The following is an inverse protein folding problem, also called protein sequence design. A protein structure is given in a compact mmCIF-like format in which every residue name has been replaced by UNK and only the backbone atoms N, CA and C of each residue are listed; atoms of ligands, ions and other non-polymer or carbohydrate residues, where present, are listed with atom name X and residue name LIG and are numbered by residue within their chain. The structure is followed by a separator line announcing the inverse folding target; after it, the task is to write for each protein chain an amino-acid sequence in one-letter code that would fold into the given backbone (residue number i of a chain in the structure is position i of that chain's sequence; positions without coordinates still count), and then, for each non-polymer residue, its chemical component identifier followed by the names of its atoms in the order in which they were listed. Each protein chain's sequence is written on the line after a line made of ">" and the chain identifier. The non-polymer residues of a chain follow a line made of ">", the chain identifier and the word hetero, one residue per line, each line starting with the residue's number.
data_IF_514689067778
#
_entry.id   IF_514689067778
#
_cell.length_a   1.000
_cell.length_b   1.000
_cell.length_c   1.000
_cell.angle_alpha   90.00
_cell.angle_beta   90.00
_cell.angle_gamma   90.00
#
_symmetry.space_group_name_H-M   'P 1'
#
loop_
_entity.id
_entity.type
_entity.pdbx_description
1 polymer ?
#
# COMPACT_ATOMS: atom_id res chain seq x y z
N UNK A 1 -21.83 15.39 94.46
CA UNK A 1 -21.99 15.72 93.04
C UNK A 1 -20.54 15.00 92.48
N UNK A 2 -20.86 15.10 91.21
CA UNK A 2 -19.82 14.24 90.22
C UNK A 2 -19.79 14.90 88.97
N UNK A 3 -18.61 15.42 88.68
CA UNK A 3 -18.14 16.96 88.00
C UNK A 3 -17.52 15.75 86.74
N UNK A 4 -18.08 15.89 85.92
CA UNK A 4 -17.13 15.07 85.12
C UNK A 4 -16.83 15.88 83.94
N UNK A 5 -15.65 15.57 83.79
CA UNK A 5 -14.48 16.99 82.62
C UNK A 5 -14.73 16.61 81.41
N UNK A 6 -14.88 16.69 80.12
CA UNK A 6 -15.12 16.84 78.52
C UNK A 6 -13.77 16.90 78.45
N UNK A 7 -13.22 15.64 77.84
CA UNK A 7 -12.43 15.03 76.58
C UNK A 7 -11.97 16.08 75.70
N UNK A 8 -11.71 17.23 75.35
CA UNK A 8 -11.37 17.70 73.60
C UNK A 8 -10.98 16.52 73.24
N UNK A 9 -11.37 16.74 71.93
CA UNK A 9 -10.99 15.40 70.96
C UNK A 9 -9.75 16.47 70.28
N UNK A 10 -8.80 15.24 69.74
CA UNK A 10 -7.97 16.15 68.65
C UNK A 10 -8.15 16.57 67.30
N UNK A 11 -7.40 17.92 66.83
CA UNK A 11 -8.11 18.42 65.78
C UNK A 11 -7.56 17.25 64.65
N UNK A 12 -8.20 17.76 63.73
CA UNK A 12 -8.06 16.88 62.35
C UNK A 12 -6.66 16.93 61.61
N UNK A 13 -5.93 15.59 61.50
CA UNK A 13 -4.45 15.74 60.46
C UNK A 13 -4.76 16.22 59.21
N UNK A 14 -3.79 17.04 58.75
CA UNK A 14 -4.06 18.33 57.55
C UNK A 14 -3.45 17.06 56.25
N UNK A 15 -4.57 17.25 55.52
CA UNK A 15 -4.69 15.75 54.58
C UNK A 15 -3.15 16.31 53.89
N UNK A 16 -1.84 15.60 53.15
CA UNK A 16 -0.87 16.06 52.54
C UNK A 16 -1.63 16.57 51.01
N UNK A 17 -1.03 18.05 51.03
CA UNK A 17 -1.24 18.84 49.47
C UNK A 17 -0.88 17.65 48.31
N UNK A 18 -1.25 17.10 47.69
CA UNK A 18 -0.32 16.69 45.98
C UNK A 18 0.47 17.38 45.61
N UNK A 19 2.04 16.71 45.51
CA UNK A 19 3.08 17.12 45.28
C UNK A 19 2.53 16.80 43.08
N UNK A 20 2.78 17.98 43.03
CA UNK A 20 2.95 18.07 41.27
C UNK A 20 3.58 17.03 41.21
N UNK A 21 3.58 16.41 40.42
CA UNK A 21 4.41 14.81 39.73
C UNK A 21 5.04 16.09 38.64
N UNK A 22 6.73 16.13 38.60
CA UNK A 22 7.44 16.87 37.72
C UNK A 22 6.79 16.41 36.29
N UNK A 23 5.83 17.30 35.40
CA UNK A 23 6.05 16.81 33.79
C UNK A 23 7.13 16.99 33.59
N UNK A 24 7.71 15.73 32.51
CA UNK A 24 9.27 15.36 32.14
C UNK A 24 8.79 16.03 30.94
N UNK A 25 9.85 17.20 30.73
CA UNK A 25 9.84 18.13 29.71
C UNK A 25 10.38 17.11 28.07
N UNK A 26 9.65 17.24 27.04
CA UNK A 26 10.14 16.43 26.14
C UNK A 26 11.18 16.84 25.97
N UNK A 27 12.55 15.56 25.81
CA UNK A 27 13.82 16.08 25.26
C UNK A 27 14.11 16.59 24.41
N UNK A 28 15.24 18.27 24.04
CA UNK A 28 15.58 18.61 23.01
C UNK A 28 15.42 17.50 22.13
N UNK A 29 15.19 16.96 21.06
CA UNK A 29 16.19 16.08 19.91
C UNK A 29 17.41 16.03 19.92
N UNK A 30 18.42 15.29 20.06
CA UNK A 30 19.67 15.84 20.15
C UNK A 30 20.34 15.87 18.79
N UNK A 31 21.06 17.36 18.52
CA UNK A 31 21.64 17.04 16.81
C UNK A 31 22.12 15.59 16.00
N UNK A 32 22.46 14.38 17.05
CA UNK A 32 22.84 12.91 16.42
C UNK A 32 21.84 12.46 15.52
N UNK A 33 20.26 12.33 16.29
CA UNK A 33 19.28 11.79 15.77
C UNK A 33 19.11 12.57 14.23
N UNK A 34 19.08 13.98 14.01
CA UNK A 34 19.09 14.93 12.80
C UNK A 34 19.87 14.42 12.03
N UNK A 35 21.69 14.26 12.56
CA UNK A 35 22.61 13.75 11.58
C UNK A 35 22.25 12.57 11.24
N UNK A 36 21.71 11.56 11.56
CA UNK A 36 21.54 9.98 11.24
C UNK A 36 20.35 10.21 10.34
N UNK A 37 19.06 10.60 10.25
CA UNK A 37 17.93 10.92 9.80
C UNK A 37 18.52 11.15 8.46
N UNK A 38 19.31 12.63 8.15
CA UNK A 38 20.10 13.10 7.30
C UNK A 38 20.71 12.16 6.22
N UNK A 39 22.05 11.42 6.67
CA UNK A 39 22.81 10.21 6.63
C UNK A 39 21.36 9.14 5.63
N UNK A 40 20.48 9.04 6.38
CA UNK A 40 19.93 8.08 5.93
C UNK A 40 19.35 8.65 4.09
N UNK A 41 18.62 10.05 4.61
CA UNK A 41 18.26 10.51 3.32
C UNK A 41 19.42 10.74 2.36
N UNK A 42 20.46 10.97 2.45
CA UNK A 42 21.38 11.62 1.57
C UNK A 42 21.90 10.20 1.12
N UNK A 43 22.10 8.93 1.99
CA UNK A 43 22.71 7.60 1.04
C UNK A 43 21.59 7.27 -0.13
N UNK A 44 19.80 7.80 0.33
CA UNK A 44 19.02 7.07 -1.00
C UNK A 44 18.30 8.00 -1.66
N UNK A 45 19.15 9.35 -1.82
CA UNK A 45 18.55 10.40 -2.26
C UNK A 45 18.77 10.30 -4.32
N UNK A 46 19.33 9.37 -4.47
CA UNK A 46 19.70 9.34 -6.09
C UNK A 46 18.34 7.83 -6.31
N UNK A 47 17.69 7.33 -5.30
CA UNK A 47 16.63 6.58 -6.10
C UNK A 47 15.26 6.54 -6.67
N UNK A 48 14.80 6.58 -7.53
CA UNK A 48 13.87 6.68 -8.53
C UNK A 48 12.52 5.66 -8.01
N UNK A 49 11.38 6.05 -7.57
CA UNK A 49 10.31 5.12 -6.90
C UNK A 49 9.36 4.64 -7.80
N UNK A 50 9.28 3.42 -7.87
CA UNK A 50 8.59 2.45 -8.76
C UNK A 50 9.42 1.88 -9.29
N UNK A 51 8.63 0.48 -9.79
CA UNK A 51 8.77 -0.82 -11.08
C UNK A 51 8.98 0.10 -12.05
N UNK A 52 8.51 0.91 -12.84
CA UNK A 52 8.60 1.24 -13.92
C UNK A 52 10.16 1.11 -14.71
N UNK A 53 11.10 1.74 -14.08
CA UNK A 53 12.36 1.33 -15.05
C UNK A 53 12.77 -0.02 -14.71
N UNK A 54 12.60 -0.81 -13.85
CA UNK A 54 12.74 -2.20 -14.47
C UNK A 54 11.94 -3.05 -15.50
N UNK A 55 10.82 -2.89 -15.23
CA UNK A 55 9.90 -3.06 -15.99
C UNK A 55 10.21 -2.47 -17.88
N UNK A 56 10.77 -1.71 -17.80
CA UNK A 56 11.52 -1.10 -19.18
C UNK A 56 12.97 -1.56 -19.81
N UNK A 57 13.20 -2.35 -18.74
CA UNK A 57 14.68 -2.85 -18.81
C UNK A 57 14.87 -4.18 -19.78
N UNK A 58 15.59 -4.53 -20.85
CA UNK A 58 15.13 -5.63 -22.04
C UNK A 58 15.28 -6.73 -21.27
N UNK A 59 16.13 -7.23 -20.21
CA UNK A 59 16.04 -8.36 -19.85
C UNK A 59 15.09 -8.72 -18.59
N UNK A 60 13.92 -7.51 -18.14
CA UNK A 60 13.09 -7.59 -17.60
C UNK A 60 11.82 -8.56 -18.51
N UNK A 61 11.10 -9.51 -17.39
CA UNK A 61 10.12 -10.42 -18.16
C UNK A 61 8.80 -10.70 -17.03
N UNK A 62 7.30 -11.08 -17.54
CA UNK A 62 6.38 -11.00 -16.65
C UNK A 62 6.36 -12.68 -16.83
N UNK A 63 6.68 -13.26 -15.57
CA UNK A 63 6.17 -14.56 -15.65
C UNK A 63 5.08 -15.13 -14.52
N UNK A 64 4.91 -16.13 -15.51
CA UNK A 64 3.79 -16.95 -14.81
C UNK A 64 4.44 -18.23 -13.19
N UNK A 65 4.02 -17.69 -12.14
CA UNK A 65 4.07 -18.73 -10.83
C UNK A 65 2.62 -19.53 -10.34
N UNK A 66 3.06 -20.80 -10.70
CA UNK A 66 1.49 -21.63 -10.24
C UNK A 66 1.84 -21.99 -8.83
N UNK A 67 1.11 -21.69 -7.96
CA UNK A 67 1.21 -22.74 -6.47
C UNK A 67 0.27 -23.00 -6.06
N UNK A 68 -0.29 -23.20 -4.62
CA UNK A 68 -1.21 -24.03 -4.30
C UNK A 68 -2.50 -22.75 -4.24
N UNK A 69 -2.27 -21.59 -4.34
CA UNK A 69 -3.28 -20.03 -4.27
C UNK A 69 -3.72 -20.09 -5.84
N UNK A 70 -3.12 -20.33 -6.95
CA UNK A 70 -3.22 -20.61 -7.85
C UNK A 70 -2.23 -19.80 -8.81
N UNK A 71 -2.50 -19.47 -10.08
CA UNK A 71 -1.65 -18.54 -10.89
C UNK A 71 -1.57 -17.67 -10.44
N UNK A 72 -0.18 -16.79 -10.42
CA UNK A 72 -0.24 -15.22 -10.45
C UNK A 72 1.14 -14.80 -11.67
N UNK A 73 0.91 -13.53 -12.03
CA UNK A 73 2.27 -12.63 -12.29
C UNK A 73 3.09 -12.43 -11.65
N UNK A 74 4.32 -12.30 -12.02
CA UNK A 74 5.74 -12.17 -11.55
C UNK A 74 6.33 -11.36 -12.20
N UNK A 75 6.78 -9.86 -12.50
CA UNK A 75 7.77 -9.09 -12.66
C UNK A 75 9.34 -9.83 -12.30
N UNK A 76 10.08 -10.07 -13.54
CA UNK A 76 11.09 -10.30 -12.68
C UNK A 76 12.04 -9.80 -13.47
N UNK A 77 13.63 -9.30 -12.70
CA UNK A 77 14.49 -8.48 -13.59
C UNK A 77 15.87 -8.80 -13.21
N UNK A 78 16.41 -8.92 -13.35
CA UNK A 78 17.92 -8.55 -13.23
C UNK A 78 17.97 -8.61 -11.99
N UNK A 79 18.42 -9.75 -10.95
CA UNK A 79 19.01 -9.89 -9.88
C UNK A 79 19.71 -8.35 -9.22
N UNK A 80 18.96 -7.61 -8.07
CA UNK A 80 19.59 -6.26 -7.44
C UNK A 80 20.83 -6.39 -6.92
N UNK A 81 21.08 -5.85 -6.38
CA UNK A 81 22.50 -6.05 -5.60
C UNK A 81 21.68 -6.32 -4.12
N UNK A 82 22.52 -6.84 -3.49
CA UNK A 82 22.64 -7.19 -1.66
C UNK A 82 22.06 -5.74 -0.85
N UNK A 83 22.94 -4.84 -1.43
CA UNK A 83 23.01 -3.37 -1.01
C UNK A 83 22.40 -2.62 -1.46
N UNK A 84 20.90 -2.30 -0.58
CA UNK A 84 19.93 -1.44 -1.13
C UNK A 84 20.37 -0.02 -1.64
N UNK A 85 21.15 0.55 -1.02
CA UNK A 85 21.70 1.74 -1.49
C UNK A 85 22.32 1.98 -3.04
N UNK A 86 22.34 0.22 -3.87
CA UNK A 86 22.93 0.24 -5.06
C UNK A 86 21.90 0.00 -5.80
N UNK A 87 20.49 0.32 -5.61
CA UNK A 87 19.72 0.34 -6.39
C UNK A 87 19.32 1.09 -6.77
N UNK A 88 18.93 1.20 -8.28
CA UNK A 88 18.69 2.56 -8.88
C UNK A 88 17.01 3.13 -8.93
N UNK A 89 16.44 1.78 -8.60
CA UNK A 89 14.75 2.30 -8.30
C UNK A 89 13.85 1.06 -7.50
N UNK A 90 13.45 1.89 -6.31
CA UNK A 90 12.70 0.86 -5.06
C UNK A 90 10.86 1.41 -5.12
N UNK A 91 10.60 0.57 -4.88
CA UNK A 91 8.79 0.36 -4.51
C UNK A 91 9.39 1.30 -2.57
N UNK A 92 7.80 1.21 -2.02
CA UNK A 92 7.86 1.86 0.04
C UNK A 92 8.63 0.76 0.68
N UNK A 93 8.91 -0.31 0.15
CA UNK A 93 9.34 -1.86 1.09
C UNK A 93 10.81 -1.76 0.73
N UNK A 94 11.63 -1.38 -0.13
CA UNK A 94 12.86 -1.21 -0.47
C UNK A 94 13.12 0.15 -0.01
N UNK A 95 12.73 0.60 -0.25
CA UNK A 95 13.04 2.48 0.41
C UNK A 95 13.32 1.81 1.90
N UNK A 96 12.34 1.83 2.72
CA UNK A 96 12.01 1.63 4.41
C UNK A 96 13.13 0.56 4.51
N UNK A 97 13.56 -0.88 3.84
CA UNK A 97 14.75 -1.16 4.08
C UNK A 97 15.77 -0.85 3.84
N UNK A 98 16.05 0.02 2.84
CA UNK A 98 17.41 1.07 2.84
C UNK A 98 17.75 1.46 3.96
N UNK A 99 16.52 2.07 4.23
CA UNK A 99 16.53 3.17 5.75
C UNK A 99 17.05 2.98 6.34
N UNK A 100 16.24 1.16 6.85
CA UNK A 100 17.31 0.62 8.11
C UNK A 100 18.29 -0.13 8.15
N UNK A 101 18.40 -0.13 6.57
CA UNK A 101 19.83 -1.01 6.38
C UNK A 101 20.86 0.18 6.53
N UNK A 102 20.79 1.28 6.31
CA UNK A 102 21.79 2.26 6.91
C UNK A 102 21.87 2.94 8.37
N UNK A 103 20.68 2.97 9.01
CA UNK A 103 20.13 3.54 10.38
C UNK A 103 20.76 1.89 11.40
N UNK A 104 21.08 0.99 10.41
CA UNK A 104 21.21 -0.20 11.74
C UNK A 104 22.68 -0.51 12.56
N UNK A 105 23.71 0.24 12.18
CA UNK A 105 24.40 0.61 12.20
C UNK A 105 25.42 1.88 13.04
N UNK A 106 23.96 2.59 13.00
CA UNK A 106 24.28 3.67 14.11
C UNK A 106 24.41 3.53 15.61
N UNK A 107 25.17 4.03 16.13
CA UNK A 107 25.11 3.82 17.78
C UNK A 107 24.04 4.39 18.70
N UNK A 108 23.34 5.04 18.01
CA UNK A 108 22.30 6.02 19.12
C UNK A 108 21.08 5.76 18.78
N UNK A 109 20.73 4.82 17.26
CA UNK A 109 19.65 3.83 16.78
C UNK A 109 18.88 2.63 17.89
N UNK A 110 18.39 2.68 18.69
CA UNK A 110 18.13 1.21 19.62
C UNK A 110 17.20 0.64 19.05
N UNK A 111 16.50 0.99 17.90
CA UNK A 111 15.09 0.02 17.75
C UNK A 111 14.84 0.14 15.94
N UNK A 112 15.01 -0.50 15.33
CA UNK A 112 14.04 -0.01 13.89
C UNK A 112 13.24 -1.27 13.51
N UNK A 113 11.70 -0.76 12.85
CA UNK A 113 11.15 -1.75 12.51
C UNK A 113 10.42 -1.31 11.12
N UNK A 114 9.97 -2.42 9.95
CA UNK A 114 8.92 -1.62 9.10
C UNK A 114 7.67 -1.76 9.58
N UNK A 115 6.88 -0.49 9.20
CA UNK A 115 5.51 -0.58 9.41
C UNK A 115 5.12 -0.76 7.82
N UNK A 116 3.98 -1.15 8.12
CA UNK A 116 2.79 -1.14 6.40
C UNK A 116 1.53 -0.10 6.74
N UNK A 117 1.44 0.41 6.10
CA UNK A 117 -0.18 1.39 6.04
C UNK A 117 -0.80 1.37 4.78
N UNK A 118 -2.10 0.35 5.54
CA UNK A 118 -3.29 0.49 4.06
C UNK A 118 -3.67 1.67 4.00
N UNK A 119 -3.17 2.17 2.41
CA UNK A 119 -3.86 3.75 2.28
C UNK A 119 -5.33 3.32 1.27
N UNK A 120 -6.17 3.84 1.84
CA UNK A 120 -7.62 3.69 0.96
C UNK A 120 -7.44 4.25 -0.09
N UNK A 121 -8.01 4.01 -1.15
CA UNK A 121 -8.16 4.17 -2.67
C UNK A 121 -9.40 3.88 -3.58
N UNK A 122 -9.56 4.60 -4.13
CA UNK A 122 -11.04 3.58 -4.72
C UNK A 122 -11.19 4.08 -6.95
N UNK A 123 -11.57 3.61 -7.11
CA UNK A 123 -11.99 3.77 -8.75
C UNK A 123 -13.05 3.26 -9.08
N UNK A 124 -14.26 4.38 -9.94
CA UNK A 124 -15.99 3.96 -9.44
C UNK A 124 -16.25 3.81 -8.23
N UNK A 125 -17.05 2.64 -8.54
CA UNK A 125 -17.87 1.75 -6.72
C UNK A 125 -16.33 0.89 -6.40
N UNK A 126 -15.30 0.48 -6.59
CA UNK A 126 -14.39 -0.18 -6.38
C UNK A 126 -13.40 0.84 -5.32
N UNK A 127 -13.62 0.35 -4.04
CA UNK A 127 -12.73 0.34 -2.72
C UNK A 127 -11.51 -0.59 -2.56
N UNK A 128 -10.78 -0.36 -2.34
CA UNK A 128 -9.36 -0.79 -2.26
C UNK A 128 -8.60 -0.25 -1.28
N UNK A 129 -7.67 -1.09 -0.91
CA UNK A 129 -6.46 -0.54 0.10
C UNK A 129 -4.76 -0.81 -0.20
N UNK A 130 -4.14 0.13 -0.92
CA UNK A 130 -2.46 -0.13 -1.51
C UNK A 130 -1.59 0.14 -0.48
N UNK A 131 -0.87 -1.25 -0.19
CA UNK A 131 0.15 -1.51 0.61
C UNK A 131 1.00 -0.31 0.77
N UNK A 132 1.58 0.17 1.68
CA UNK A 132 2.54 1.66 1.82
C UNK A 132 3.44 1.44 3.34
N UNK A 133 5.24 1.07 2.93
CA UNK A 133 6.16 1.06 3.76
C UNK A 133 6.69 1.97 4.79
N UNK A 134 7.28 2.09 5.33
CA UNK A 134 7.92 3.44 6.30
C UNK A 134 8.78 2.63 7.48
N UNK A 135 10.00 3.50 7.96
CA UNK A 135 10.72 2.97 8.79
C UNK A 135 10.12 3.17 10.35
N UNK A 136 10.36 2.88 11.44
CA UNK A 136 9.61 3.14 12.72
C UNK A 136 11.44 2.99 13.28
N UNK A 137 11.66 4.00 13.79
CA UNK A 137 13.43 4.30 14.10
C UNK A 137 12.96 4.86 15.94
N UNK A 138 13.41 3.85 16.90
CA UNK A 138 13.40 4.73 18.59
C UNK A 138 15.24 4.47 18.54
N UNK A 139 15.39 5.76 19.14
CA UNK A 139 16.59 6.57 19.10
C UNK A 139 16.72 6.14 20.69
N UNK A 140 18.24 5.70 21.49
CA UNK A 140 18.67 5.49 22.41
C UNK A 140 17.91 6.36 23.74
N UNK A 141 17.62 7.88 23.32
CA UNK A 141 17.23 8.79 23.81
C UNK A 141 15.99 8.65 24.46
N UNK A 142 15.27 7.46 23.57
CA UNK A 142 13.78 7.14 23.71
C UNK A 142 12.75 8.02 22.43
N UNK A 143 13.51 8.94 22.34
CA UNK A 143 12.57 9.89 21.08
C UNK A 143 12.28 8.70 19.75
N UNK A 144 11.36 9.16 19.27
CA UNK A 144 11.11 8.13 17.78
C UNK A 144 10.93 8.97 16.31
N UNK A 145 10.79 8.50 15.70
CA UNK A 145 10.84 9.14 14.10
C UNK A 145 10.24 7.76 13.52
N UNK A 146 9.13 8.49 12.33
CA UNK A 146 9.07 7.34 11.47
C UNK A 146 9.37 8.06 10.04
N UNK A 147 10.48 6.83 9.01
CA UNK A 147 10.84 7.79 7.83
C UNK A 147 10.41 7.24 6.60
N UNK A 148 10.14 8.08 5.66
CA UNK A 148 9.33 7.68 4.25
C UNK A 148 9.95 8.52 3.37
N UNK A 149 10.84 7.87 2.81
CA UNK A 149 11.60 8.80 1.86
C UNK A 149 11.06 8.59 0.16
N UNK A 150 9.89 8.44 0.36
CA UNK A 150 9.14 8.25 -0.88
C UNK A 150 8.35 9.41 -1.31
N UNK A 151 8.73 9.94 -2.55
CA UNK A 151 8.17 10.96 -3.19
C UNK A 151 6.44 11.46 -2.56
N UNK A 152 5.42 10.66 -2.08
CA UNK A 152 4.59 10.25 -1.39
C UNK A 152 4.53 10.55 -0.01
N UNK A 153 5.85 11.34 0.55
CA UNK A 153 5.83 11.87 1.67
C UNK A 153 6.51 13.12 1.62
N UNK A 154 6.36 14.08 2.74
CA UNK A 154 6.98 15.44 2.34
C UNK A 154 8.35 15.59 3.99
N UNK A 155 8.12 14.65 4.86
CA UNK A 155 9.05 14.76 6.19
C UNK A 155 8.87 13.56 6.91
N UNK A 156 9.32 12.99 7.58
CA UNK A 156 8.77 12.20 8.78
C UNK A 156 7.70 12.20 9.74
N UNK A 157 7.43 11.10 9.45
CA UNK A 157 5.77 11.54 10.07
C UNK A 157 4.97 10.72 11.40
N UNK A 158 5.52 11.34 12.55
CA UNK A 158 5.15 11.09 13.80
C UNK A 158 4.10 10.78 13.84
N UNK A 159 2.92 10.38 13.06
CA UNK A 159 1.25 10.73 13.73
C UNK A 159 1.07 9.57 13.25
N UNK A 160 1.22 8.65 12.27
CA UNK A 160 0.60 7.36 11.51
C UNK A 160 1.41 6.30 12.15
N UNK A 161 0.03 5.45 12.41
CA UNK A 161 0.30 4.17 12.96
C UNK A 161 -0.02 3.14 12.47
N UNK A 162 1.13 2.54 11.90
CA UNK A 162 1.03 1.49 10.96
C UNK A 162 -0.07 0.14 10.73
N UNK A 163 -0.81 -0.56 10.29
CA UNK A 163 -1.94 -1.37 10.41
C UNK A 163 -1.06 -2.80 11.13
N UNK A 164 0.52 -2.99 10.33
CA UNK A 164 1.66 -3.99 10.90
C UNK A 164 2.52 -3.83 11.09
N UNK A 165 3.60 -4.14 11.98
CA UNK A 165 4.80 -3.74 11.88
C UNK A 165 5.38 -5.41 12.47
N UNK A 166 6.37 -5.17 10.81
CA UNK A 166 7.86 -6.13 11.02
C UNK A 166 8.66 -6.11 11.64
N UNK A 167 9.10 -6.94 12.77
CA UNK A 167 9.93 -6.55 13.47
C UNK A 167 11.01 -7.83 13.55
N UNK A 168 10.86 -8.76 12.99
CA UNK A 168 11.79 -10.02 12.89
C UNK A 168 12.53 -9.57 11.40
N UNK A 169 14.35 -9.67 11.83
CA UNK A 169 14.88 -9.51 11.07
C UNK A 169 14.35 -10.22 9.68
N UNK A 170 14.28 -11.83 10.33
CA UNK A 170 14.79 -13.00 9.46
C UNK A 170 13.50 -12.51 8.31
N UNK A 171 12.40 -12.04 8.67
CA UNK A 171 10.88 -11.95 7.99
C UNK A 171 11.40 -10.59 6.81
N UNK A 172 12.20 -9.82 7.80
CA UNK A 172 12.46 -8.21 6.84
C UNK A 172 13.33 -8.80 5.76
N UNK A 173 14.79 -9.55 6.14
CA UNK A 173 15.32 -10.18 4.90
C UNK A 173 14.90 -10.95 4.25
N UNK A 174 14.30 -11.98 4.23
CA UNK A 174 13.15 -12.63 3.45
C UNK A 174 12.73 -12.08 2.56
N UNK A 175 11.32 -11.19 2.78
CA UNK A 175 10.98 -10.04 2.13
C UNK A 175 11.73 -9.46 0.97
N UNK A 176 12.88 -8.89 1.33
CA UNK A 176 14.31 -8.31 0.71
C UNK A 176 14.69 -9.26 -0.81
N UNK A 177 15.01 -10.06 -0.02
CA UNK A 177 15.60 -11.23 -0.49
C UNK A 177 14.45 -11.79 -1.82
N UNK A 178 13.39 -11.79 -1.67
CA UNK A 178 12.53 -12.16 -2.55
C UNK A 178 12.41 -10.97 -3.71
N UNK A 179 12.28 -9.76 -3.56
CA UNK A 179 11.94 -8.53 -3.91
C UNK A 179 13.45 -8.52 -5.02
N UNK A 180 14.94 -9.09 -4.70
CA UNK A 180 15.80 -8.80 -5.41
C UNK A 180 15.85 -9.22 -7.04
N UNK A 181 14.72 -10.38 -6.89
CA UNK A 181 14.60 -11.23 -8.23
C UNK A 181 13.27 -10.58 -9.08
N UNK A 182 12.36 -10.31 -8.07
CA UNK A 182 11.16 -9.54 -8.97
C UNK A 182 9.48 -9.39 -7.57
N UNK A 183 8.82 -8.90 -8.19
CA UNK A 183 7.31 -8.63 -7.47
C UNK A 183 6.37 -9.09 -7.91
N UNK A 184 5.33 -9.88 -7.42
CA UNK A 184 4.11 -10.25 -7.58
C UNK A 184 3.32 -9.36 -8.08
N UNK A 185 3.01 -9.19 -9.38
CA UNK A 185 1.51 -8.50 -9.99
C UNK A 185 0.50 -8.84 -9.85
N UNK A 186 -0.06 -9.63 -8.92
CA UNK A 186 -1.38 -9.43 -8.16
C UNK A 186 -1.98 -8.96 -7.25
N UNK A 187 -1.35 -7.95 -6.93
CA UNK A 187 -1.54 -6.70 -6.39
C UNK A 187 -1.06 -5.48 -6.91
N UNK A 188 -2.02 -4.54 -6.19
CA UNK A 188 -1.58 -2.94 -6.86
C UNK A 188 -0.05 -2.95 -6.72
N UNK A 189 0.80 -2.66 -7.83
CA UNK A 189 2.52 -2.25 -7.50
C UNK A 189 2.81 -1.14 -7.56
N UNK A 190 3.54 -0.27 -7.61
CA UNK A 190 3.85 1.24 -7.62
C UNK A 190 4.75 0.88 -8.62
N UNK A 191 4.59 1.75 -9.89
CA UNK A 191 5.34 1.75 -10.71
C UNK A 191 5.71 2.88 -11.36
N UNK A 192 5.04 4.22 -10.71
CA UNK A 192 6.15 5.66 -10.37
C UNK A 192 5.11 6.49 -10.04
N UNK A 193 5.91 7.69 -9.67
CA UNK A 193 5.08 8.79 -9.45
C UNK A 193 5.63 10.17 -10.09
N UNK A 194 4.32 10.69 -10.47
CA UNK A 194 4.77 11.25 -11.89
C UNK A 194 3.79 13.10 -11.70
N UNK A 195 4.50 13.74 -11.25
CA UNK A 195 4.24 15.53 -11.25
C UNK A 195 3.56 16.13 -12.44
N UNK A 196 1.90 16.61 -12.38
CA UNK A 196 1.62 16.79 -13.35
C UNK A 196 1.54 18.12 -13.08
N UNK A 197 0.90 19.49 -13.86
CA UNK A 197 0.45 20.23 -13.56
C UNK A 197 0.33 20.61 -11.49
N UNK A 198 1.84 20.69 -10.90
CA UNK A 198 1.67 20.43 -9.32
C UNK A 198 1.04 19.53 -8.66
N UNK A 199 0.55 18.61 -9.34
CA UNK A 199 -0.02 17.88 -8.92
C UNK A 199 0.76 16.52 -8.89
N UNK A 200 0.70 15.55 -7.19
CA UNK A 200 1.07 14.46 -7.93
C UNK A 200 0.38 13.50 -8.28
N UNK A 201 0.66 12.35 -9.01
CA UNK A 201 -0.13 11.14 -9.46
C UNK A 201 0.92 10.30 -8.91
N UNK A 202 -0.09 8.63 -8.54
CA UNK A 202 0.45 7.45 -8.41
C UNK A 202 0.33 6.81 -9.19
N UNK A 203 0.83 5.91 -10.34
CA UNK A 203 0.91 4.96 -11.05
C UNK A 203 0.93 3.70 -10.40
N UNK A 204 -0.46 3.01 -10.68
CA UNK A 204 -0.14 1.13 -9.95
C UNK A 204 -0.07 0.49 -11.25
N UNK A 205 0.28 -0.85 -11.29
CA UNK A 205 0.02 -2.13 -11.57
C UNK A 205 -0.36 -2.90 -11.44
N UNK A 206 -1.22 -3.89 -12.17
CA UNK A 206 -1.78 -5.18 -11.67
C UNK A 206 -2.12 -6.14 -12.93
N UNK A 207 -1.36 -7.42 -12.86
CA UNK A 207 -1.71 -8.26 -13.74
C UNK A 207 -2.87 -9.78 -13.15
N UNK A 208 -3.92 -9.30 -13.44
CA UNK A 208 -5.04 -10.66 -13.00
C UNK A 208 -5.11 -12.04 -13.96
N UNK A 209 -4.82 -13.05 -13.77
CA UNK A 209 -4.25 -14.21 -14.38
C UNK A 209 -5.68 -14.94 -13.91
N UNK A 210 -6.47 -15.30 -14.68
CA UNK A 210 -7.73 -16.16 -14.79
C UNK A 210 -7.51 -17.57 -15.48
N UNK A 211 -8.44 -18.58 -15.38
CA UNK A 211 -8.47 -19.37 -15.87
C UNK A 211 -8.48 -19.06 -17.69
N UNK A 212 -9.55 -18.28 -18.21
CA UNK A 212 -9.59 -18.22 -19.85
C UNK A 212 -9.38 -17.12 -20.02
N UNK A 213 -8.57 -15.89 -19.24
CA UNK A 213 -8.66 -14.50 -19.04
C UNK A 213 -6.98 -13.75 -18.62
N UNK A 214 -6.60 -13.40 -19.20
CA UNK A 214 -5.36 -12.28 -18.70
C UNK A 214 -6.04 -10.67 -18.67
N UNK A 215 -5.89 -10.50 -17.50
CA UNK A 215 -6.28 -8.70 -17.59
C UNK A 215 -4.79 -8.05 -16.69
N UNK A 216 -4.90 -6.97 -17.86
CA UNK A 216 -3.99 -5.76 -17.39
C UNK A 216 -4.51 -4.86 -17.32
N UNK A 217 -3.83 -3.88 -15.83
CA UNK A 217 -4.57 -2.64 -15.42
C UNK A 217 -2.99 -1.92 -14.95
N UNK A 218 -3.43 -0.53 -15.64
CA UNK A 218 -2.66 0.66 -15.21
C UNK A 218 -3.79 1.35 -14.27
N UNK A 219 -3.77 1.72 -13.17
CA UNK A 219 -4.46 2.74 -12.03
C UNK A 219 -3.32 3.95 -11.70
N UNK A 220 -4.15 4.75 -11.73
CA UNK A 220 -3.46 6.30 -11.43
C UNK A 220 -4.83 6.89 -10.60
N UNK A 221 -4.08 7.52 -9.70
CA UNK A 221 -4.52 8.56 -8.66
C UNK A 221 -4.00 9.71 -8.66
N UNK A 222 -4.70 10.69 -7.97
CA UNK A 222 -3.77 12.06 -7.41
C UNK A 222 -3.51 11.98 -5.74
N UNK A 223 -2.63 11.74 -5.87
CA UNK A 223 -2.04 12.04 -4.31
C UNK A 223 -2.09 13.23 -3.40
N UNK A 224 -2.23 13.52 -2.61
CA UNK A 224 -1.93 14.86 -1.31
C UNK A 224 -0.61 13.61 -0.69
N UNK A 225 0.81 14.05 -0.55
CA UNK A 225 1.89 13.62 0.06
C UNK A 225 1.19 13.80 1.68
N UNK A 226 1.81 12.73 2.05
CA UNK A 226 2.04 12.65 3.79
C UNK A 226 2.86 14.31 3.73
N UNK A 227 2.39 14.48 5.01
CA UNK A 227 3.52 15.62 5.81
C UNK A 227 3.06 15.44 7.58
N UNK A 228 3.45 16.53 8.16
CA UNK A 228 3.67 15.65 10.10
C UNK A 228 2.31 15.69 10.32
N UNK A 229 1.79 16.88 10.03
CA UNK A 229 0.18 16.93 10.40
C UNK A 229 -0.75 15.99 10.21
N UNK A 230 -0.41 15.63 8.94
CA UNK A 230 -1.89 14.58 7.61
C UNK A 230 -1.06 13.25 7.18
N UNK A 231 -1.71 12.79 6.93
CA UNK A 231 -1.82 11.23 6.38
C UNK A 231 -1.31 11.37 5.04
N UNK A 232 -1.00 10.64 4.24
CA UNK A 232 -1.02 10.76 2.28
C UNK A 232 -2.30 9.97 2.56
N UNK A 233 -3.11 10.58 1.32
CA UNK A 233 -4.55 10.78 0.98
C UNK A 233 -3.95 10.59 -0.72
N UNK A 234 -4.90 8.93 -0.75
CA UNK A 234 -5.34 8.59 -2.63
C UNK A 234 -6.72 9.29 -2.80
N UNK A 235 -6.86 9.57 -3.54
CA UNK A 235 -8.20 10.12 -4.04
C UNK A 235 -8.91 9.58 -5.00
N UNK A 236 -9.84 9.29 -5.49
CA UNK A 236 -10.58 8.60 -7.04
C UNK A 236 -9.87 8.61 -7.81
N UNK A 237 -9.48 7.80 -8.16
CA UNK A 237 -8.91 7.55 -9.61
C UNK A 237 -9.29 7.15 -10.67
N UNK A 238 -8.60 6.49 -11.66
CA UNK A 238 -9.05 6.32 -12.75
C UNK A 238 -8.25 4.54 -13.26
N UNK A 239 -8.93 3.47 -13.93
CA UNK A 239 -8.04 2.05 -14.11
C UNK A 239 -8.12 2.34 -15.67
N UNK A 240 -7.11 1.97 -16.36
CA UNK A 240 -6.91 1.66 -17.65
C UNK A 240 -6.87 -0.02 -17.56
N UNK A 241 -7.65 -1.07 -18.00
CA UNK A 241 -7.49 -2.17 -18.51
C UNK A 241 -7.70 -2.67 -20.04
N UNK A 242 -7.03 -4.26 -20.11
CA UNK A 242 -6.94 -4.55 -21.30
C UNK A 242 -7.11 -6.09 -20.84
N UNK A 243 -8.49 -6.79 -21.06
CA UNK A 243 -8.44 -8.09 -20.78
C UNK A 243 -8.64 -8.86 -22.21
N UNK A 244 -7.51 -9.92 -22.29
CA UNK A 244 -7.59 -10.64 -23.59
C UNK A 244 -7.76 -12.34 -23.08
N UNK A 245 -8.23 -13.00 -24.09
CA UNK A 245 -8.27 -14.15 -23.65
C UNK A 245 -7.08 -15.08 -24.16
N UNK A 246 -6.63 -16.23 -23.00
CA UNK A 246 -5.50 -16.66 -23.00
C UNK A 246 -5.23 -17.35 -24.52
N UNK A 247 -6.25 -17.91 -24.76
CA UNK A 247 -6.50 -18.37 -27.01
C UNK A 247 -5.91 -17.64 -27.45
N UNK A 248 -6.26 -16.28 -27.29
CA UNK A 248 -6.01 -15.32 -28.38
C UNK A 248 -4.79 -14.70 -28.02
N UNK A 249 -3.88 -14.64 -26.65
CA UNK A 249 -2.95 -14.19 -26.19
C UNK A 249 -1.67 -13.72 -26.78
N UNK A 250 -1.42 -14.83 -27.58
CA UNK A 250 -0.28 -15.43 -28.40
C UNK A 250 0.16 -14.19 -29.70
N UNK A 251 -1.57 -14.31 -30.60
CA UNK A 251 -1.49 -13.52 -31.15
C UNK A 251 -2.21 -12.02 -31.03
N UNK A 252 -2.25 -12.06 -30.13
CA UNK A 252 -2.72 -10.20 -29.50
C UNK A 252 -1.60 -9.58 -29.23
N UNK A 253 -0.29 -10.47 -28.56
CA UNK A 253 0.87 -10.19 -27.92
C UNK A 253 1.80 -9.42 -29.29
N UNK A 254 1.47 -10.55 -30.20
CA UNK A 254 2.36 -10.43 -31.66
C UNK A 254 1.82 -9.10 -32.60
N UNK A 255 0.57 -9.27 -32.09
CA UNK A 255 0.24 -7.52 -33.00
C UNK A 255 0.50 -6.22 -32.14
N UNK A 256 0.62 -6.17 -30.60
CA UNK A 256 0.98 -5.23 -29.87
C UNK A 256 2.50 -5.17 -30.18
N UNK A 257 3.62 -6.30 -30.21
CA UNK A 257 4.89 -6.12 -30.72
C UNK A 257 5.26 -5.78 -31.94
N UNK A 258 4.43 -5.56 -33.05
CA UNK A 258 4.65 -5.20 -34.67
C UNK A 258 4.09 -3.98 -34.40
N UNK A 259 3.45 -3.57 -33.57
CA UNK A 259 2.88 -2.08 -33.09
C UNK A 259 4.07 -1.82 -32.05
N UNK A 260 4.34 -0.19 -32.05
CA UNK A 260 5.49 0.27 -30.88
C UNK A 260 4.40 0.42 -29.55
N UNK A 261 5.14 1.19 -28.60
CA UNK A 261 4.61 1.56 -27.26
C UNK A 261 3.40 2.21 -27.78
N UNK A 262 3.42 3.26 -28.26
CA UNK A 262 2.39 4.34 -28.97
C UNK A 262 0.65 3.85 -29.00
N UNK A 263 1.26 2.41 -29.26
CA UNK A 263 -0.45 1.72 -29.77
C UNK A 263 -1.85 1.74 -28.66
N UNK A 264 -1.65 2.06 -27.39
CA UNK A 264 -2.62 2.05 -26.42
C UNK A 264 -3.00 4.04 -27.20
N UNK A 265 -2.10 4.44 -27.08
CA UNK A 265 -2.05 6.19 -27.00
C UNK A 265 -3.10 6.45 -28.73
N UNK A 266 -2.60 5.83 -29.30
CA UNK A 266 -3.11 6.29 -31.01
C UNK A 266 -4.62 5.18 -30.94
N UNK A 267 -4.93 3.98 -30.44
CA UNK A 267 -5.91 3.54 -30.35
C UNK A 267 -6.53 3.41 -29.05
N UNK A 268 -7.10 4.28 -28.04
CA UNK A 268 -7.60 4.28 -27.02
C UNK A 268 -9.02 3.82 -26.41
N UNK A 269 -9.42 3.23 -27.96
CA UNK A 269 -10.89 2.57 -27.71
C UNK A 269 -10.71 1.49 -27.27
N UNK A 270 -9.36 0.85 -27.23
CA UNK A 270 -8.87 -0.63 -26.98
C UNK A 270 -8.87 -0.89 -25.85
N UNK A 271 -8.43 0.51 -24.73
CA UNK A 271 -8.47 0.31 -23.11
C UNK A 271 -9.78 0.34 -22.55
N UNK A 272 -10.34 -0.81 -21.98
CA UNK A 272 -11.75 -0.14 -20.91
C UNK A 272 -10.83 0.73 -19.52
N UNK A 273 -11.73 1.94 -20.01
CA UNK A 273 -11.46 3.07 -18.85
C UNK A 273 -12.60 3.06 -17.93
N UNK A 274 -12.55 3.00 -16.12
CA UNK A 274 -13.03 2.90 -15.44
C UNK A 274 -13.16 3.83 -14.69
N UNK A 275 -13.78 4.92 -13.55
CA UNK A 275 -13.54 5.75 -12.50
C UNK A 275 -14.49 7.28 -13.66
N UNK A 276 -13.90 8.38 -12.42
CA UNK A 276 -14.06 9.24 -13.16
C UNK A 276 -13.49 10.28 -13.81
N UNK A 277 -12.87 10.37 -15.63
CA UNK A 277 -12.18 11.00 -16.01
C UNK A 277 -12.04 12.31 -15.59
N UNK A 278 -11.10 12.85 -15.40
CA UNK A 278 -11.00 14.11 -15.65
C UNK A 278 -9.26 14.28 -16.44
N UNK A 279 -10.20 15.72 -16.69
CA UNK A 279 -8.23 16.02 -18.44
C UNK A 279 -7.05 15.91 -17.97
N UNK A 280 -6.72 15.87 -16.19
CA UNK A 280 -5.44 15.61 -15.88
C UNK A 280 -4.79 13.85 -16.35
N UNK A 281 -5.78 13.38 -15.47
CA UNK A 281 -5.93 11.69 -15.42
C UNK A 281 -5.98 11.32 -16.75
N UNK A 282 -6.84 12.00 -17.49
CA UNK A 282 -6.56 10.60 -19.22
C UNK A 282 -5.20 11.51 -19.56
N UNK A 283 -4.71 12.77 -19.38
CA UNK A 283 -3.80 13.24 -19.58
C UNK A 283 -2.22 11.95 -19.43
N UNK A 284 -2.12 12.03 -17.95
CA UNK A 284 -1.22 11.36 -17.14
C UNK A 284 -1.19 9.83 -17.83
N UNK A 285 -1.92 9.43 -17.73
CA UNK A 285 -2.42 7.98 -18.32
C UNK A 285 -2.01 7.79 -20.16
N UNK A 286 -2.29 8.78 -20.58
CA UNK A 286 -1.92 8.41 -22.14
C UNK A 286 -0.28 8.39 -22.10
N UNK A 287 0.20 9.52 -21.22
CA UNK A 287 1.88 9.58 -20.87
C UNK A 287 2.07 8.29 -20.48
N UNK A 288 1.52 7.41 -20.01
CA UNK A 288 1.98 6.51 -19.36
C UNK A 288 1.64 5.08 -20.07
N UNK A 289 0.96 5.20 -21.12
CA UNK A 289 0.25 4.28 -21.37
C UNK A 289 1.07 2.90 -22.27
N UNK A 290 2.25 3.65 -22.46
CA UNK A 290 3.59 2.34 -22.86
C UNK A 290 3.56 1.31 -21.45
N UNK A 291 3.71 1.71 -20.26
CA UNK A 291 3.40 0.56 -19.05
C UNK A 291 2.52 -0.46 -19.58
N UNK A 292 1.48 -0.03 -19.79
CA UNK A 292 0.79 -1.11 -20.12
C UNK A 292 1.25 -1.96 -21.27
N UNK A 293 1.58 -1.49 -22.33
CA UNK A 293 2.14 -1.76 -23.71
C UNK A 293 3.42 -2.98 -22.90
N UNK A 294 4.26 -2.32 -22.53
CA UNK A 294 5.41 -3.60 -21.92
C UNK A 294 4.81 -4.51 -20.80
N UNK A 295 3.91 -4.24 -20.51
CA UNK A 295 3.38 -5.71 -19.20
C UNK A 295 2.44 -6.56 -19.87
N UNK A 296 2.52 -6.22 -21.56
CA UNK A 296 1.18 -7.30 -22.39
C UNK A 296 2.71 -7.84 -23.03
N UNK A 297 3.43 -7.11 -23.87
CA UNK A 297 4.65 -7.40 -24.44
C UNK A 297 5.98 -8.53 -23.78
N UNK A 298 6.19 -8.02 -22.93
CA UNK A 298 7.07 -9.10 -21.49
C UNK A 298 6.35 -10.32 -21.11
N UNK A 299 4.90 -10.00 -21.24
CA UNK A 299 4.06 -11.59 -20.80
C UNK A 299 4.28 -12.54 -21.34
N UNK A 300 5.47 -13.59 -20.18
CA UNK A 300 5.82 -14.99 -20.97
C UNK A 300 4.40 -15.86 -21.14
N UNK A 301 3.67 -15.98 -22.15
CA UNK A 301 2.56 -16.85 -21.98
C UNK A 301 2.71 -18.29 -21.84
N UNK A 302 1.84 -18.53 -21.03
CA UNK A 302 1.69 -20.31 -21.00
C UNK A 302 0.25 -21.00 -21.48
N UNK A 303 0.49 -21.57 -21.83
CA UNK A 303 -0.85 -22.79 -22.33
C UNK A 303 -1.24 -22.94 -20.80
N UNK A 304 -3.15 -22.90 -20.99
CA UNK A 304 -3.35 -23.65 -19.92
C UNK A 304 -2.74 -25.13 -19.93
N UNK A 305 -2.24 -25.50 -18.51
CA UNK A 305 -1.67 -26.80 -18.61
C UNK A 305 -2.62 -27.88 -18.86
N UNK A 306 -2.63 -28.61 -19.69
CA UNK A 306 -4.27 -29.54 -19.85
C UNK A 306 -4.26 -30.94 -19.31
N UNK A 307 -2.60 -31.35 -18.33
CA UNK A 307 -3.07 -32.03 -17.15
C UNK A 307 -3.78 -31.55 -15.71
N UNK A 308 -3.94 -29.79 -15.55
CA UNK A 308 -4.70 -29.62 -14.33
C UNK A 308 -5.97 -29.40 -15.08
N UNK A 309 -6.83 -30.01 -14.33
CA UNK A 309 -8.40 -30.17 -14.33
C UNK A 309 -8.57 -29.15 -14.38
N UNK A 310 -9.57 -28.80 -14.92
CA UNK A 310 -10.04 -27.10 -15.24
C UNK A 310 -10.88 -27.03 -13.57
N UNK A 311 -11.28 -26.21 -12.94
CA UNK A 311 -11.75 -25.68 -11.88
C UNK A 311 -13.67 -25.92 -12.22
N UNK A 312 -14.09 -27.53 -11.65
CA UNK A 312 -15.42 -28.01 -12.16
C UNK A 312 -16.17 -26.69 -11.51
N UNK A 313 -17.19 -25.69 -12.04
CA UNK A 313 -17.89 -24.71 -11.67
C UNK A 313 -18.19 -25.34 -10.25
N UNK A 314 -18.20 -24.70 -9.20
CA UNK A 314 -19.17 -25.07 -7.61
C UNK A 314 -20.65 -24.90 -7.84
N UNK A 315 -21.14 -25.36 -8.22
CA UNK A 315 -22.92 -25.48 -8.05
C UNK A 315 -23.57 -24.15 -7.15
N UNK A 316 -24.02 -23.23 -7.88
CA UNK A 316 -24.22 -21.75 -7.47
C UNK A 316 -25.30 -22.71 -6.12
N UNK A 317 -25.11 -21.74 -5.27
CA UNK A 317 -25.55 -22.84 -3.87
C UNK A 317 -27.23 -21.57 -4.38
N UNK A 318 -28.41 -23.17 -4.45
CA UNK A 318 -29.63 -22.52 -5.04
C UNK A 318 -30.15 -21.43 -3.75
N UNK A 319 -31.04 -20.22 -3.77
CA UNK A 319 -30.68 -19.56 -3.11
C UNK A 319 -32.19 -19.80 -2.18
N UNK A 320 -31.84 -19.86 -0.90
CA UNK A 320 -32.73 -20.43 0.45
C UNK A 320 -33.69 -19.44 -0.03
N UNK A 321 -35.03 -20.16 0.32
CA UNK A 321 -36.80 -19.69 0.19
C UNK A 321 -36.50 -18.54 1.36
N UNK A 322 -36.49 -17.36 0.52
CA UNK A 322 -36.82 -16.31 1.20
C UNK A 322 -37.83 -16.54 2.45
N UNK A 323 -37.62 -16.11 3.37
CA UNK A 323 -38.96 -16.24 4.59
C UNK A 323 -39.82 -15.44 4.76
N UNK A 324 -41.29 -16.07 4.31
CA UNK A 324 -42.24 -15.47 4.18
C UNK A 324 -42.71 -14.69 5.36
N UNK A 325 -43.09 -13.75 5.09
CA UNK A 325 -43.17 -12.31 6.07
C UNK A 325 -44.34 -12.84 7.21
N UNK A 326 -43.57 -12.89 8.37
CA UNK A 326 -45.05 -13.57 9.54
C UNK A 326 -46.22 -12.11 9.54
N UNK A 327 -47.23 -12.65 9.47
CA UNK A 327 -48.31 -11.50 9.24
C UNK A 327 -48.50 -10.86 10.62
N UNK A 328 -48.01 -9.57 10.91
CA UNK A 328 -48.37 -8.83 12.56
C UNK A 328 -49.64 -8.75 12.86
N UNK A 329 -50.10 -9.52 14.10
CA UNK A 329 -51.10 -9.45 14.93
C UNK A 329 -51.58 -7.88 14.51
N UNK A 330 -53.09 -8.18 13.88
CA UNK A 330 -53.34 -6.46 13.64
C UNK A 330 -53.92 -5.97 15.18
N UNK A 331 -53.40 -5.02 16.23
CA UNK A 331 -53.80 -4.64 17.16
C UNK A 331 -55.67 -4.68 17.61
N UNK A 332 -55.86 -5.56 18.42
CA UNK A 332 -57.35 -5.40 18.90
C UNK A 332 -57.68 -4.60 19.24
N UNK A 333 -58.68 -3.47 18.56
CA UNK A 333 -59.38 -2.05 19.38
C UNK A 333 -59.68 -2.51 20.65
N UNK A 334 -59.26 -1.39 21.45
CA UNK A 334 -59.60 -1.33 23.26
C UNK A 334 -61.25 -0.68 22.92
N UNK A 335 -62.13 -1.03 23.74
CA UNK A 335 -63.45 -0.48 24.06
C UNK A 335 -63.21 0.68 24.43
N UNK A 336 -64.06 1.73 23.26
CA UNK A 336 -64.29 3.10 24.06
C UNK A 336 -64.94 3.37 24.86
N UNK A 337 -64.47 3.47 26.58
CA UNK A 337 -65.39 3.33 27.76
C UNK A 337 -65.69 5.49 27.03
N UNK A 338 -67.04 5.74 27.16
CA UNK A 338 -67.59 6.95 27.12
C UNK A 338 -68.05 7.30 28.79
N UNK A 339 -67.55 8.70 28.78
CA UNK A 339 -67.69 9.45 30.46
C UNK A 339 -68.01 10.78 29.71
#
# INVERSE_FOLDING_TARGET
>A
MVTTLLACSPAPNPTPTPIPTPTERPAIPRNDNVEALNAAQAALAEVDFGFAPLLLEDSAHVTLKSDAAGERARLTYPEQPADPTQWKTVDSFVSAYGTRYVLKTMPHVSRIALGSFGVPASVGSEAETIEHFATWITFVDRSRAVVDLTPLSTNFAPRHTPDSMITEDIQIESIFADRRTGIDLNQWQPMLVVEQDNQLYFVLARITVSFDDYTFALRLHPVKPADPMEPMQIRPGIIAGVTVSRAEFSEYQAMLTQADSSYFRDQPDTLTIEGSPNQSLTTVLDQNAELLWHLITKFEHQEPNPNIPTPTPSPTATPSPTPTPTLTPTPRSLPLETS
#
